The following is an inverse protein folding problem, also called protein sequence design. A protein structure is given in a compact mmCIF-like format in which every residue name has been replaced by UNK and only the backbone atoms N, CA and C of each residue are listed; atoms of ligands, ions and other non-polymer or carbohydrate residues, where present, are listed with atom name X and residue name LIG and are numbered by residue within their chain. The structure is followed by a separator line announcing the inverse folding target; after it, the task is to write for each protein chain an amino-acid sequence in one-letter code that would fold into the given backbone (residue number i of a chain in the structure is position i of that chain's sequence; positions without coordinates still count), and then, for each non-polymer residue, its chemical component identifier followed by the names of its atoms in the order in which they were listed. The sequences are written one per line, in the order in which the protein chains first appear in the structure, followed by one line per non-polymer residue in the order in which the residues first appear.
data_IF_671171237503
#
_entry.id   IF_671171237503
#
_cell.length_a   1.000
_cell.length_b   1.000
_cell.length_c   1.000
_cell.angle_alpha   90.00
_cell.angle_beta   90.00
_cell.angle_gamma   90.00
#
_symmetry.space_group_name_H-M   'P 1'
#
loop_
_entity.id
_entity.type
_entity.pdbx_description
1 polymer ?
#
# COMPACT_ATOMS: atom_id res chain seq x y z
N UNK A 1 8.72 -5.04 23.10
CA UNK A 1 7.93 -5.96 22.18
C UNK A 1 8.08 -7.96 21.96
N UNK A 2 8.00 -8.40 23.14
CA UNK A 2 8.47 -9.59 23.19
C UNK A 2 8.55 -11.08 21.98
N UNK A 3 6.83 -10.61 20.81
CA UNK A 3 7.03 -11.15 19.75
C UNK A 3 6.34 -9.92 18.75
N UNK A 4 7.51 -9.62 17.58
CA UNK A 4 6.72 -8.80 16.27
C UNK A 4 5.60 -9.84 15.81
N UNK A 5 3.93 -9.64 14.91
CA UNK A 5 3.26 -10.33 14.27
C UNK A 5 3.97 -10.52 12.93
N UNK A 6 3.32 -12.11 12.63
CA UNK A 6 3.68 -12.23 11.15
C UNK A 6 3.98 -11.25 10.16
N UNK A 7 2.99 -10.31 9.90
CA UNK A 7 2.79 -9.77 9.16
C UNK A 7 4.01 -8.34 9.20
N UNK A 8 4.30 -8.11 10.25
CA UNK A 8 5.10 -7.29 10.32
C UNK A 8 6.80 -7.51 10.17
N UNK A 9 7.24 -8.69 10.38
CA UNK A 9 8.54 -9.61 9.67
C UNK A 9 8.52 -9.54 8.04
N UNK A 10 7.30 -9.65 7.78
CA UNK A 10 7.12 -9.73 5.87
C UNK A 10 7.61 -8.06 5.44
N UNK A 11 7.53 -6.97 6.20
CA UNK A 11 7.68 -5.54 5.59
C UNK A 11 9.14 -5.36 5.53
N UNK A 12 9.12 -5.03 4.39
CA UNK A 12 10.84 -3.95 3.95
C UNK A 12 10.99 -3.09 5.75
N UNK A 13 12.29 -3.00 5.59
CA UNK A 13 12.78 -2.07 6.84
C UNK A 13 12.25 -0.87 6.94
N UNK A 14 12.63 0.12 5.94
CA UNK A 14 12.00 1.59 5.68
C UNK A 14 10.16 1.94 5.68
N UNK A 15 9.67 0.93 5.59
CA UNK A 15 8.26 0.44 5.55
C UNK A 15 8.06 0.41 6.93
N UNK A 16 8.27 -0.05 7.85
CA UNK A 16 8.07 -0.90 8.95
C UNK A 16 7.46 0.47 10.22
N UNK A 17 5.84 0.44 10.45
CA UNK A 17 5.57 0.98 11.35
C UNK A 17 6.25 0.88 12.72
N UNK A 18 6.06 2.36 13.50
CA UNK A 18 6.12 2.54 14.91
C UNK A 18 5.62 1.22 15.90
N UNK A 19 6.58 1.09 17.15
CA UNK A 19 5.47 -0.07 18.09
C UNK A 19 4.13 0.10 18.41
N UNK A 20 3.69 1.61 18.32
CA UNK A 20 3.09 2.05 18.43
C UNK A 20 1.53 1.56 17.88
N UNK A 21 1.73 2.18 16.47
CA UNK A 21 1.33 1.47 15.41
C UNK A 21 1.25 0.24 14.95
N UNK A 22 1.69 -0.79 15.46
CA UNK A 22 1.96 -1.83 15.27
C UNK A 22 0.84 -2.75 16.07
N UNK A 23 0.71 -1.83 17.27
CA UNK A 23 -0.21 -2.44 18.51
C UNK A 23 -1.77 -2.29 17.69
N UNK A 24 -1.90 -1.29 17.23
CA UNK A 24 -3.44 -0.83 16.61
C UNK A 24 -3.45 -1.55 15.35
N UNK A 25 -2.49 -1.40 14.42
CA UNK A 25 -2.55 -2.59 13.38
C UNK A 25 -3.01 -4.06 13.77
N UNK A 26 -2.68 -4.35 14.53
CA UNK A 26 -2.41 -5.92 14.68
C UNK A 26 -4.20 -6.00 15.50
N UNK A 27 -4.22 -4.90 16.43
CA UNK A 27 -5.61 -5.08 17.09
C UNK A 27 -7.03 -5.16 16.14
N UNK A 28 -6.47 -4.19 14.69
CA UNK A 28 -7.53 -4.30 13.53
C UNK A 28 -7.57 -5.42 12.87
N UNK A 29 -6.11 -6.24 12.65
CA UNK A 29 -6.25 -7.75 11.97
C UNK A 29 -7.19 -8.33 12.56
N UNK A 30 -6.44 -8.67 14.19
CA UNK A 30 -7.27 -9.67 14.70
C UNK A 30 -8.63 -9.29 14.59
N UNK A 31 -9.34 -8.45 14.60
CA UNK A 31 -10.42 -7.26 15.11
C UNK A 31 -11.61 -7.77 13.85
N UNK A 32 -10.96 -8.11 12.77
CA UNK A 32 -11.86 -8.59 11.17
C UNK A 32 -10.92 -9.61 10.50
N UNK A 33 -10.14 -10.75 11.74
CA UNK A 33 -10.10 -12.23 11.58
C UNK A 33 -8.83 -12.06 9.65
N UNK A 34 -8.00 -10.79 9.30
CA UNK A 34 -7.14 -10.93 8.37
C UNK A 34 -6.37 -11.82 8.28
N UNK A 35 -5.96 -12.45 7.41
CA UNK A 35 -4.53 -13.54 7.15
C UNK A 35 -3.46 -12.38 7.28
N UNK A 36 -2.23 -12.80 7.48
CA UNK A 36 -0.92 -12.24 7.97
C UNK A 36 -0.52 -11.33 7.03
N UNK A 37 -0.46 -12.36 5.84
CA UNK A 37 -0.23 -11.99 4.58
C UNK A 37 -0.81 -10.93 3.72
N UNK A 38 -2.46 -11.27 3.48
CA UNK A 38 -3.16 -10.10 3.20
C UNK A 38 -2.60 -8.68 3.40
N UNK A 39 -2.37 -8.87 5.01
CA UNK A 39 -2.45 -7.68 6.09
C UNK A 39 -1.28 -7.09 5.52
N UNK A 40 -0.41 -7.97 5.31
CA UNK A 40 1.44 -7.24 5.20
C UNK A 40 1.23 -6.35 3.38
N UNK A 41 0.50 -7.13 2.64
CA UNK A 41 0.21 -6.27 1.28
C UNK A 41 -0.69 -5.08 1.37
N UNK A 42 -1.75 -5.55 2.24
CA UNK A 42 -2.49 -4.21 2.34
C UNK A 42 -1.54 -2.92 3.12
N UNK A 43 -0.79 -3.23 4.04
CA UNK A 43 0.47 -1.93 4.59
C UNK A 43 0.86 -2.06 3.83
N UNK A 44 1.77 -2.83 2.59
CA UNK A 44 2.57 -2.22 1.75
C UNK A 44 1.90 -1.21 0.93
N UNK A 45 0.59 -1.33 0.16
CA UNK A 45 0.13 -1.21 -0.51
C UNK A 45 -0.46 0.07 -0.24
N UNK A 46 -0.74 0.67 1.04
CA UNK A 46 -1.47 1.98 1.80
C UNK A 46 -0.89 3.12 1.10
N UNK A 47 -1.58 4.38 0.73
CA UNK A 47 -1.40 5.66 0.66
C UNK A 47 -0.27 6.21 1.41
N UNK A 48 0.24 6.01 2.43
CA UNK A 48 1.48 6.58 3.36
C UNK A 48 2.38 5.47 3.09
N UNK A 49 2.41 4.13 2.84
CA UNK A 49 3.67 3.54 2.47
C UNK A 49 4.46 3.39 1.00
N UNK A 50 3.26 4.02 0.19
CA UNK A 50 3.05 4.10 -1.25
C UNK A 50 4.63 5.91 -1.33
N UNK A 51 4.32 6.25 -0.26
CA UNK A 51 5.12 7.99 -0.23
C UNK A 51 5.98 7.16 0.10
N UNK A 52 6.65 6.51 1.36
CA UNK A 52 7.50 5.81 1.83
C UNK A 52 8.51 5.48 0.46
N UNK A 53 7.98 4.28 0.25
CA UNK A 53 8.39 3.61 -0.77
C UNK A 53 9.39 4.42 -1.88
N UNK A 54 8.26 5.68 -2.05
CA UNK A 54 8.68 6.30 -3.31
C UNK A 54 10.06 7.19 -3.06
N UNK A 55 9.54 7.51 -1.61
CA UNK A 55 10.83 8.74 -0.81
C UNK A 55 12.62 7.84 -1.35
N UNK A 56 12.19 6.56 -0.21
CA UNK A 56 13.38 5.99 -0.65
C UNK A 56 13.95 5.50 -1.94
N UNK A 57 13.30 5.31 -2.79
CA UNK A 57 13.70 4.98 -3.77
C UNK A 57 14.13 5.97 -4.99
N UNK A 58 13.52 7.56 -4.54
CA UNK A 58 14.36 8.69 -4.79
C UNK A 58 15.41 9.08 -4.05
N UNK A 59 15.82 8.73 -2.69
CA UNK A 59 16.69 8.85 -2.16
C UNK A 59 17.83 7.98 -2.85
N UNK A 60 17.68 6.76 -2.89
CA UNK A 60 18.27 5.79 -3.68
C UNK A 60 19.01 6.43 -4.86
N UNK A 61 17.89 6.76 -5.82
CA UNK A 61 18.22 7.24 -7.13
C UNK A 61 19.19 8.73 -6.97
N UNK A 62 18.66 10.00 -6.46
CA UNK A 62 19.92 10.83 -5.75
C UNK A 62 21.21 10.21 -5.34
N UNK A 63 21.10 9.30 -4.07
CA UNK A 63 22.78 9.17 -3.98
C UNK A 63 23.63 8.20 -5.24
N UNK A 64 22.90 7.35 -6.49
CA UNK A 64 23.33 7.20 -7.31
C UNK A 64 23.38 7.82 -8.06
N UNK A 65 22.67 8.83 -8.69
CA UNK A 65 23.21 9.31 -9.76
C UNK A 65 22.96 11.11 -9.65
N UNK A 66 24.33 11.54 -8.60
CA UNK A 66 23.69 12.85 -8.35
C UNK A 66 23.85 14.25 -8.94
N UNK A 67 24.56 13.95 -9.79
CA UNK A 67 24.11 14.84 -11.07
C UNK A 67 22.58 15.09 -12.16
N UNK A 68 22.04 14.23 -11.89
CA UNK A 68 20.88 13.90 -12.53
C UNK A 68 20.11 15.07 -11.86
N UNK A 69 19.46 15.69 -12.75
CA UNK A 69 18.14 16.66 -12.65
C UNK A 69 16.60 16.08 -11.87
N UNK A 70 16.37 16.70 -10.95
CA UNK A 70 15.17 16.59 -9.63
C UNK A 70 14.13 15.92 -10.96
N UNK A 71 13.63 16.26 -12.09
CA UNK A 71 12.57 15.56 -13.33
C UNK A 71 12.92 14.12 -13.48
N UNK A 72 14.30 13.45 -13.63
CA UNK A 72 15.31 12.37 -14.29
C UNK A 72 14.68 12.11 -13.08
N UNK A 73 15.15 11.88 -11.58
CA UNK A 73 15.19 10.95 -10.47
C UNK A 73 13.77 10.83 -10.29
N UNK A 74 12.41 11.41 -10.59
CA UNK A 74 11.34 11.28 -10.12
C UNK A 74 10.91 10.23 -11.14
N UNK A 75 11.59 10.79 -12.61
CA UNK A 75 11.11 9.17 -14.05
C UNK A 75 11.53 8.45 -13.29
N UNK A 76 12.69 8.35 -13.21
CA UNK A 76 13.68 6.77 -12.71
C UNK A 76 12.70 6.12 -11.60
N UNK A 77 11.94 6.69 -10.42
CA UNK A 77 11.07 5.99 -9.72
C UNK A 77 9.94 6.01 -10.33
N UNK A 78 9.36 6.50 -10.93
CA UNK A 78 8.33 6.28 -11.87
C UNK A 78 8.03 4.94 -12.73
N UNK A 79 9.55 4.85 -13.62
CA UNK A 79 9.60 3.66 -14.22
C UNK A 79 9.99 2.06 -13.77
N UNK A 80 10.18 2.67 -12.31
CA UNK A 80 10.84 1.48 -11.70
C UNK A 80 9.39 0.64 -11.12
N UNK A 81 8.33 2.03 -10.39
CA UNK A 81 6.77 1.31 -9.99
C UNK A 81 6.59 0.56 -11.25
N UNK A 82 6.55 1.00 -12.50
CA UNK A 82 5.77 0.59 -13.73
C UNK A 82 6.36 -0.92 -14.16
N UNK A 83 7.84 -1.20 -14.18
CA UNK A 83 8.26 -2.38 -14.25
C UNK A 83 7.82 -3.19 -13.18
N UNK A 84 7.32 -2.96 -11.38
CA UNK A 84 7.60 -3.59 -11.00
C UNK A 84 5.77 -4.29 -11.10
N UNK A 85 4.90 -3.10 -11.39
CA UNK A 85 3.34 -3.80 -11.64
C UNK A 85 3.02 -4.50 -12.85
N UNK A 86 4.16 -4.21 -14.17
CA UNK A 86 4.10 -4.96 -15.23
C UNK A 86 4.97 -6.77 -14.72
N UNK A 87 5.95 -6.92 -13.87
CA UNK A 87 6.26 -8.13 -13.41
C UNK A 87 5.47 -8.90 -12.00
N UNK A 88 4.31 -8.09 -11.84
CA UNK A 88 3.58 -8.42 -11.01
C UNK A 88 2.25 -9.04 -11.93
N UNK A 89 2.09 -9.00 -13.33
CA UNK A 89 0.76 -9.39 -14.49
C UNK A 89 0.49 -8.50 -14.74
N UNK A 90 -0.07 -7.41 -14.17
CA UNK A 90 -0.65 -6.23 -14.55
C UNK A 90 -0.58 -5.50 -15.59
N UNK A 91 -1.75 -5.26 -15.96
CA UNK A 91 -0.90 -4.67 -17.70
C UNK A 91 -0.55 -3.26 -17.97
N UNK A 92 0.84 -3.53 -18.81
CA UNK A 92 1.28 -1.85 -19.04
C UNK A 92 0.47 -1.01 -19.43
N UNK A 93 0.76 0.16 -18.76
CA UNK A 93 0.21 1.41 -19.01
C UNK A 93 0.16 1.79 -21.10
N UNK A 94 -0.25 2.21 -21.61
CA UNK A 94 -0.54 2.23 -23.04
C UNK A 94 0.70 3.55 -23.48
N UNK A 95 1.74 3.55 -24.56
CA UNK A 95 2.63 4.37 -24.40
C UNK A 95 2.56 6.09 -24.47
N UNK A 96 0.83 6.15 -24.67
CA UNK A 96 0.30 7.47 -24.85
C UNK A 96 -0.01 7.69 -23.14
N UNK A 97 -0.48 7.06 -22.57
CA UNK A 97 -0.47 7.34 -20.98
C UNK A 97 1.18 7.15 -20.26
N UNK A 98 1.97 6.74 -20.96
CA UNK A 98 2.96 7.13 -20.37
C UNK A 98 3.72 7.93 -20.55
N UNK A 99 3.77 8.64 -21.24
CA UNK A 99 4.30 9.93 -22.41
C UNK A 99 3.29 11.40 -21.09
N UNK A 100 2.31 10.76 -21.10
CA UNK A 100 0.96 12.14 -20.25
C UNK A 100 1.90 11.76 -18.50
N UNK A 101 1.40 10.81 -18.16
CA UNK A 101 2.20 9.98 -16.67
C UNK A 101 3.78 11.15 -17.05
N UNK A 102 4.52 10.61 -17.81
CA UNK A 102 6.07 11.26 -17.46
C UNK A 102 5.79 12.68 -17.95
N UNK A 103 4.62 13.18 -18.59
CA UNK A 103 4.70 14.89 -18.75
C UNK A 103 4.03 15.82 -17.33
N UNK A 104 3.48 14.85 -16.69
CA UNK A 104 2.08 15.38 -15.04
C UNK A 104 3.04 15.15 -13.99
N UNK A 105 4.05 14.34 -14.38
CA UNK A 105 4.61 14.02 -12.75
C UNK A 105 6.18 15.27 -12.82
N UNK A 106 6.23 16.80 -12.45
CA UNK A 106 6.48 17.77 -11.80
C UNK A 106 7.14 17.84 -10.49
N UNK A 107 6.25 17.13 -9.86
CA UNK A 107 6.71 17.36 -8.31
C UNK A 107 7.04 15.75 -7.96
N UNK A 108 7.90 15.23 -6.55
CA UNK A 108 7.36 14.39 -5.86
C UNK A 108 5.70 13.88 -5.21
N UNK A 109 4.98 15.17 -5.22
CA UNK A 109 3.54 14.57 -4.94
C UNK A 109 2.68 14.21 -5.92
N UNK A 110 2.93 14.97 -7.30
CA UNK A 110 2.23 14.90 -8.65
C UNK A 110 2.57 12.76 -8.85
N UNK A 111 3.73 12.30 -8.32
CA UNK A 111 4.33 11.02 -8.89
C UNK A 111 3.46 10.41 -7.71
N UNK A 112 3.80 10.83 -6.39
CA UNK A 112 2.75 9.66 -5.45
C UNK A 112 1.50 9.52 -6.02
N UNK A 113 0.54 10.93 -5.86
CA UNK A 113 -0.67 11.01 -6.48
C UNK A 113 -1.03 9.99 -7.69
N UNK A 114 0.28 10.15 -8.69
CA UNK A 114 -0.09 9.13 -9.63
C UNK A 114 0.22 7.24 -9.84
N UNK A 115 1.29 7.21 -8.47
CA UNK A 115 1.21 6.09 -8.07
C UNK A 115 0.07 5.30 -7.61
N UNK A 116 -0.42 6.31 -6.66
CA UNK A 116 -1.45 5.87 -5.85
C UNK A 116 -3.06 5.48 -6.73
N UNK A 117 -2.85 6.41 -7.46
CA UNK A 117 -4.27 6.44 -8.39
C UNK A 117 -3.92 4.85 -9.22
N UNK A 118 -2.85 4.53 -9.87
CA UNK A 118 -2.98 2.95 -10.42
C UNK A 118 -2.86 2.53 -9.38
N UNK A 119 -2.76 2.09 -8.48
CA UNK A 119 -2.99 1.40 -7.17
C UNK A 119 -4.39 1.14 -6.54
N UNK A 120 -5.05 2.42 -6.82
CA UNK A 120 -6.25 2.67 -6.59
C UNK A 120 -7.17 1.25 -7.39
N UNK A 121 -6.80 0.97 -7.94
CA UNK A 121 -7.27 -0.82 -8.59
C UNK A 121 -7.62 -1.92 -7.76
N UNK A 122 -6.74 -1.81 -6.92
CA UNK A 122 -6.42 -3.14 -5.76
C UNK A 122 -7.05 -2.99 -4.47
N UNK A 123 -7.05 -1.39 -4.07
CA UNK A 123 -7.39 -1.60 -2.57
C UNK A 123 -9.19 -2.01 -2.49
N UNK A 124 -9.96 -2.80 -3.13
CA UNK A 124 -10.74 -2.97 -2.78
C UNK A 124 -10.49 -4.92 -1.93
N UNK A 125 -9.87 -5.42 -2.45
CA UNK A 125 -9.30 -6.62 -1.84
C UNK A 125 -9.33 -7.19 -0.60
N UNK A 126 -8.89 -6.19 0.52
CA UNK A 126 -8.94 -6.64 2.05
C UNK A 126 -10.42 -6.36 2.62
N UNK A 127 -11.17 -5.25 1.22
CA UNK A 127 -12.59 -5.11 2.14
C UNK A 127 -13.43 -6.59 1.32
N UNK A 128 -13.18 -6.94 0.17
CA UNK A 128 -13.71 -8.14 -0.60
C UNK A 128 -13.31 -9.12 0.42
N UNK A 129 -12.65 -9.51 1.12
CA UNK A 129 -12.45 -10.74 1.49
C UNK A 129 -12.86 -10.34 2.55
N UNK A 130 -13.07 -9.33 3.71
CA UNK A 130 -13.62 -9.86 4.85
C UNK A 130 -15.18 -9.41 4.33
N UNK A 131 -15.97 -8.81 3.47
CA UNK A 131 -17.09 -9.07 2.95
C UNK A 131 -17.54 -10.86 2.78
N UNK A 132 -16.29 -11.48 1.87
CA UNK A 132 -16.48 -12.65 1.81
C UNK A 132 -16.93 -13.50 3.06
N UNK A 133 -15.99 -13.53 3.97
CA UNK A 133 -15.05 -13.99 5.17
C UNK A 133 -16.78 -13.95 6.33
N UNK A 134 -17.16 -12.45 6.10
CA UNK A 134 -18.69 -12.63 6.55
C UNK A 134 -19.74 -13.11 6.28
N UNK A 135 -19.87 -12.62 4.61
CA UNK A 135 -21.09 -13.76 4.02
C UNK A 135 -20.72 -15.44 4.60
N UNK A 136 -19.81 -15.91 4.27
CA UNK A 136 -19.77 -17.45 4.61
C UNK A 136 -19.96 -17.50 6.00
N UNK A 137 -19.29 -17.08 6.86
CA UNK A 137 -19.91 -17.14 8.31
C UNK A 137 -21.58 -17.15 9.20
N UNK A 138 -21.95 -16.16 8.41
CA UNK A 138 -23.23 -16.17 8.51
C UNK A 138 -23.93 -17.07 7.90
N UNK A 139 -23.74 -17.77 6.55
CA UNK A 139 -24.06 -18.74 5.73
C UNK A 139 -23.64 -20.45 6.66
N UNK A 140 -23.17 -20.16 7.47
CA UNK A 140 -22.41 -21.65 8.25
C UNK A 140 -23.55 -21.55 9.96
N UNK A 141 -23.99 -20.26 9.88
CA UNK A 141 -25.02 -20.06 11.22
C UNK A 141 -24.66 -20.08 12.61
N UNK A 142 -23.22 -19.36 12.41
CA UNK A 142 -22.54 -19.09 13.11
C UNK A 142 -23.03 -17.35 13.87
N UNK A 143 -23.37 -17.38 15.30
CA UNK A 143 -23.77 -16.18 15.62
C UNK A 143 -22.04 -15.08 14.98
N UNK A 144 -22.46 -13.88 14.04
CA UNK A 144 -21.46 -13.16 14.27
C UNK A 144 -21.42 -12.35 14.61
N UNK A 145 -20.95 -11.67 15.81
CA UNK A 145 -20.55 -10.54 16.17
C UNK A 145 -19.60 -9.66 15.67
N UNK A 146 -19.71 -9.34 14.02
CA UNK A 146 -18.40 -8.85 13.47
C UNK A 146 -18.28 -7.28 14.37
N UNK A 147 -17.33 -7.04 13.82
CA UNK A 147 -16.98 -5.46 14.28
C UNK A 147 -17.83 -4.64 12.65
N UNK A 148 -18.35 -3.29 13.33
CA UNK A 148 -19.15 -2.86 11.88
C UNK A 148 -17.79 -2.68 10.51
N UNK A 149 -17.64 -2.85 9.89
CA UNK A 149 -16.74 -2.49 9.21
C UNK A 149 -16.93 -0.90 9.02
N UNK A 150 -16.18 -0.03 9.25
CA UNK A 150 -15.92 1.07 8.90
C UNK A 150 -16.86 1.93 7.68
N UNK A 151 -17.52 2.76 7.34
CA UNK A 151 -18.27 2.84 6.51
C UNK A 151 -17.32 3.74 5.66
N UNK A 152 -16.36 4.18 5.87
CA UNK A 152 -14.77 4.14 5.26
C UNK A 152 -14.22 3.03 4.69
N UNK A 153 -14.54 1.82 5.25
CA UNK A 153 -13.53 0.81 4.66
C UNK A 153 -11.74 0.57 5.64
N UNK A 154 -11.49 -0.66 5.61
CA UNK A 154 -10.58 -0.89 6.91
C UNK A 154 -8.90 -0.54 5.92
N UNK A 155 -9.22 -0.53 4.63
CA UNK A 155 -7.94 0.82 3.69
C UNK A 155 -7.48 2.08 4.19
N UNK A 156 -9.26 2.74 4.39
CA UNK A 156 -9.01 3.98 5.01
C UNK A 156 -8.67 3.94 6.23
N UNK A 157 -8.78 3.29 7.45
CA UNK A 157 -8.38 3.12 8.70
C UNK A 157 -7.03 2.92 8.80
N UNK A 158 -6.15 1.72 7.94
CA UNK A 158 -4.86 1.63 8.25
C UNK A 158 -4.09 2.90 7.95
N UNK A 159 -4.11 3.58 6.58
CA UNK A 159 -4.07 5.03 6.61
C UNK A 159 -4.18 5.71 7.39
N UNK A 160 -5.10 6.11 8.27
CA UNK A 160 -4.73 6.93 9.03
C UNK A 160 -4.21 6.57 10.17
N UNK A 161 -4.13 5.56 10.28
CA UNK A 161 -2.90 4.95 11.67
C UNK A 161 -1.53 5.09 11.41
N UNK A 162 -1.38 5.00 9.86
CA UNK A 162 0.20 5.13 9.23
C UNK A 162 0.19 6.48 9.43
N UNK A 163 -0.72 7.68 8.96
CA UNK A 163 -0.13 8.89 9.07
C UNK A 163 -0.24 9.84 9.83
N UNK A 164 -0.98 9.08 11.38
CA UNK A 164 -1.10 9.84 12.46
C UNK A 164 0.24 9.66 13.24
#
# INVERSE_FOLDING_TARGET
MLFAPKWYKELPSHIKPSVDKVKKLEEIRKTFDIPHDIFALQIAGSNSTTRKIQANLLEQYRNNFPQAHEKELLIMVLMSRLEAIVKQGYETPSEEDLKQAINSVNSFKDLCDYIISLNDFDHTRIDKIVNVRYLENISAGKEVSFPKIPKEGISKLIDEILDS
#
